data_IF_414827455869
#
_entry.id   IF_414827455869
#
_cell.length_a   1.000
_cell.length_b   1.000
_cell.length_c   1.000
_cell.angle_alpha   90.00
_cell.angle_beta   90.00
_cell.angle_gamma   90.00
#
_symmetry.space_group_name_H-M   'P 1'
#
loop_
_entity.id
_entity.type
_entity.pdbx_description
1 polymer ?
#
# COMPACT_ATOMS: atom_id res chain seq x y z
N UNK A 1 -4.85 39.68 26.55
CA UNK A 1 -4.33 38.16 27.08
C UNK A 1 -5.43 36.88 26.72
N UNK A 2 -5.39 36.12 25.78
CA UNK A 2 -6.30 35.18 25.24
C UNK A 2 -5.81 34.18 25.04
N UNK A 3 -5.62 32.81 26.21
CA UNK A 3 -5.19 31.69 26.56
C UNK A 3 -5.60 30.40 25.60
N UNK A 4 -5.00 30.99 23.77
CA UNK A 4 -5.90 29.44 23.42
C UNK A 4 -5.22 28.21 24.00
N UNK A 5 -5.84 27.61 24.27
CA UNK A 5 -6.26 26.31 24.84
C UNK A 5 -5.78 24.99 23.68
N UNK A 6 -4.70 24.80 23.61
CA UNK A 6 -3.74 23.77 22.95
C UNK A 6 -4.07 22.39 23.23
N UNK A 7 -4.91 21.71 22.28
CA UNK A 7 -5.56 20.81 22.58
C UNK A 7 -4.35 19.46 22.23
N UNK A 8 -4.39 18.99 23.12
CA UNK A 8 -2.98 17.72 23.25
C UNK A 8 -3.41 17.26 22.18
N UNK A 9 -3.93 16.91 21.08
CA UNK A 9 -3.93 16.17 19.89
C UNK A 9 -3.80 17.46 19.01
N UNK A 10 -2.31 17.60 18.52
CA UNK A 10 -2.08 18.28 17.23
C UNK A 10 -2.60 18.14 16.23
N UNK A 11 -2.52 18.50 14.91
CA UNK A 11 -3.26 18.39 14.02
C UNK A 11 -3.20 17.03 13.34
N UNK A 12 -4.25 16.20 12.98
CA UNK A 12 -4.16 14.84 12.65
C UNK A 12 -3.10 14.46 11.20
N UNK A 13 -2.39 13.85 11.52
CA UNK A 13 -1.30 13.76 10.17
C UNK A 13 -2.27 13.35 9.04
N UNK A 14 -1.94 13.96 7.95
CA UNK A 14 -2.63 13.85 7.22
C UNK A 14 -2.10 12.72 5.85
N UNK A 15 -3.48 11.69 5.94
CA UNK A 15 -3.12 10.47 4.79
C UNK A 15 -2.88 10.82 3.43
N UNK A 16 -1.66 11.24 3.03
CA UNK A 16 -1.70 11.43 1.53
C UNK A 16 -1.46 9.91 0.92
N UNK A 17 -3.23 10.16 -0.10
CA UNK A 17 -3.19 8.99 -0.92
C UNK A 17 -2.75 9.50 -2.73
N UNK A 18 -1.87 8.68 -3.02
CA UNK A 18 -1.20 9.38 -4.38
C UNK A 18 -1.56 8.03 -5.10
N UNK A 19 -2.48 7.86 -6.11
CA UNK A 19 -2.56 7.10 -7.31
C UNK A 19 -1.98 7.14 -8.06
N UNK A 20 -0.57 6.33 -8.30
CA UNK A 20 -0.10 5.87 -9.41
C UNK A 20 -0.56 5.32 -10.60
N UNK A 21 -0.12 6.35 -11.84
CA UNK A 21 -0.21 5.14 -12.94
C UNK A 21 0.87 4.63 -13.65
N UNK A 22 0.57 3.08 -13.48
CA UNK A 22 1.79 2.26 -13.91
C UNK A 22 1.46 1.89 -14.95
N UNK A 23 2.97 1.51 -16.19
CA UNK A 23 3.03 0.82 -17.28
C UNK A 23 3.39 -0.77 -16.81
N UNK A 24 2.08 -1.63 -17.54
CA UNK A 24 2.16 -3.08 -16.89
C UNK A 24 2.27 -3.89 -18.20
N UNK A 25 3.56 -4.95 -18.03
CA UNK A 25 3.28 -6.13 -19.21
C UNK A 25 2.04 -6.81 -19.21
N UNK A 26 1.63 -6.69 -19.77
CA UNK A 26 0.30 -8.02 -20.64
C UNK A 26 0.04 -9.11 -19.62
N UNK A 27 1.45 -9.66 -20.02
CA UNK A 27 1.51 -11.22 -19.04
C UNK A 27 1.58 -10.54 -17.65
N UNK A 28 2.11 -9.85 -17.01
CA UNK A 28 1.96 -9.63 -15.65
C UNK A 28 0.38 -9.20 -14.93
N UNK A 29 -0.10 -7.83 -15.66
CA UNK A 29 -1.95 -8.62 -15.48
C UNK A 29 -2.36 -9.51 -15.36
N UNK A 30 -2.12 -10.11 -16.08
CA UNK A 30 -3.06 -11.75 -16.32
C UNK A 30 -2.50 -12.51 -15.18
N UNK A 31 -1.48 -12.59 -14.61
CA UNK A 31 -0.66 -12.99 -13.14
C UNK A 31 -1.21 -12.40 -12.08
N UNK A 32 -1.56 -11.00 -11.87
CA UNK A 32 -2.25 -10.53 -11.28
C UNK A 32 -3.80 -10.71 -10.84
N UNK A 33 -4.48 -10.79 -12.24
CA UNK A 33 -5.76 -11.31 -11.83
C UNK A 33 -5.93 -12.59 -11.92
N UNK A 34 -5.45 -13.56 -12.22
CA UNK A 34 -5.38 -15.05 -11.55
C UNK A 34 -5.13 -14.78 -10.17
N UNK A 35 -4.03 -14.07 -9.28
CA UNK A 35 -3.82 -14.25 -8.00
C UNK A 35 -5.11 -13.45 -7.54
N UNK A 36 -5.49 -12.64 -7.86
CA UNK A 36 -6.74 -11.96 -6.75
C UNK A 36 -7.83 -12.61 -7.06
N UNK A 37 -8.07 -13.58 -8.40
CA UNK A 37 -9.22 -14.62 -8.22
C UNK A 37 -8.70 -15.75 -7.40
N UNK A 38 -7.38 -16.38 -6.88
CA UNK A 38 -7.14 -17.33 -5.72
C UNK A 38 -7.03 -17.11 -4.82
N UNK A 39 -6.79 -15.34 -4.54
CA UNK A 39 -7.27 -15.00 -3.20
C UNK A 39 -8.84 -14.72 -2.94
N UNK A 40 -9.49 -14.40 -3.77
CA UNK A 40 -10.84 -14.72 -3.86
C UNK A 40 -11.21 -15.66 -2.76
N UNK A 41 -11.06 -17.06 -3.86
CA UNK A 41 -11.22 -18.28 -3.53
C UNK A 41 -11.47 -18.85 -2.03
N UNK A 42 -9.61 -18.23 -1.66
CA UNK A 42 -9.45 -18.52 -0.08
C UNK A 42 -9.73 -18.15 0.58
N UNK A 43 -10.09 -16.62 0.63
CA UNK A 43 -10.62 -15.84 1.63
C UNK A 43 -11.65 -15.52 1.62
N UNK A 44 -12.31 -15.90 0.90
CA UNK A 44 -14.09 -15.69 0.67
C UNK A 44 -14.06 -14.06 0.10
N UNK A 45 -13.25 -12.94 0.34
CA UNK A 45 -13.57 -11.83 -0.01
C UNK A 45 -12.74 -11.79 -1.88
N UNK A 46 -13.76 -11.52 -2.71
CA UNK A 46 -13.40 -10.76 -4.06
C UNK A 46 -12.24 -9.47 -3.74
N UNK A 47 -11.38 -9.83 -4.01
CA UNK A 47 -10.12 -8.53 -3.69
C UNK A 47 -9.77 -8.34 -5.51
N UNK A 48 -10.23 -7.02 -5.94
CA UNK A 48 -9.18 -6.92 -7.13
C UNK A 48 -7.50 -7.14 -7.51
N UNK A 49 -7.08 -6.65 -8.57
CA UNK A 49 -5.52 -6.89 -8.50
C UNK A 49 -4.85 -5.50 -7.96
N UNK A 50 -5.83 -4.33 -8.98
CA UNK A 50 -5.17 -2.78 -8.19
C UNK A 50 -5.66 -2.60 -6.62
N UNK A 51 -6.39 -3.50 -5.54
CA UNK A 51 -6.35 -3.53 -4.27
C UNK A 51 -5.73 -4.39 -3.34
N UNK A 52 -4.86 -5.27 -4.61
CA UNK A 52 -3.74 -6.21 -3.95
C UNK A 52 -2.58 -5.59 -4.05
N UNK A 53 -2.64 -5.19 -5.47
CA UNK A 53 -1.25 -4.51 -5.69
C UNK A 53 0.15 -3.29 -4.19
N UNK A 54 -0.82 -2.23 -3.75
CA UNK A 54 -0.39 -1.83 -3.24
C UNK A 54 0.06 -2.55 -1.51
N UNK A 55 -0.46 -3.76 -1.14
CA UNK A 55 -0.57 -4.41 -0.26
C UNK A 55 0.88 -5.35 -0.38
N UNK A 56 0.96 -5.78 -1.69
CA UNK A 56 2.41 -6.60 -2.06
C UNK A 56 3.12 -6.09 -2.78
N UNK A 57 3.16 -4.52 -2.94
CA UNK A 57 4.21 -3.89 -2.99
C UNK A 57 4.86 -3.51 -1.78
N UNK A 58 3.94 -3.31 -0.97
CA UNK A 58 4.48 -2.77 0.70
C UNK A 58 5.14 -3.96 1.40
N UNK A 59 4.44 -5.28 1.20
CA UNK A 59 5.27 -6.42 1.88
C UNK A 59 6.52 -6.70 1.12
N UNK A 60 6.36 -6.42 -0.27
CA UNK A 60 7.91 -6.29 -1.07
C UNK A 60 9.08 -5.54 -0.72
N UNK A 61 8.81 -4.69 -0.36
CA UNK A 61 9.40 -3.23 0.05
C UNK A 61 9.76 -3.73 1.54
N UNK A 62 9.48 -3.80 2.58
CA UNK A 62 9.41 -4.88 3.34
C UNK A 62 10.54 -5.81 3.86
N UNK A 63 9.83 -6.53 3.07
CA UNK A 63 10.98 -8.28 2.77
C UNK A 63 12.17 -7.94 2.35
N UNK A 64 12.40 -6.94 2.00
CA UNK A 64 14.33 -6.60 0.67
C UNK A 64 14.88 -5.90 2.03
N UNK A 65 15.54 -6.83 2.52
CA UNK A 65 16.82 -6.33 3.17
C UNK A 65 17.53 -5.56 2.57
N UNK A 66 18.21 -5.77 0.92
CA UNK A 66 19.18 -5.04 0.78
C UNK A 66 18.52 -3.25 0.31
N UNK A 67 17.57 -3.39 0.04
CA UNK A 67 16.70 -2.07 0.33
C UNK A 67 16.83 -1.37 1.84
N UNK A 68 16.30 -2.24 2.62
CA UNK A 68 16.54 -1.80 4.07
C UNK A 68 17.70 -1.97 4.58
N UNK A 69 18.91 -2.22 3.98
CA UNK A 69 19.85 -1.85 4.29
C UNK A 69 20.97 -0.14 4.21
N UNK A 70 20.38 0.01 3.19
CA UNK A 70 20.23 1.70 2.19
C UNK A 70 19.69 2.71 3.20
N UNK A 71 18.60 2.17 4.13
CA UNK A 71 18.02 3.05 5.07
C UNK A 71 19.28 4.12 5.99
N UNK A 72 19.82 5.34 5.63
CA UNK A 72 20.21 5.93 6.79
C UNK A 72 19.55 5.88 8.37
N UNK A 73 19.88 5.36 9.54
CA UNK A 73 19.14 4.77 11.08
C UNK A 73 19.12 6.32 11.05
#
# INVERSE_FOLDING_TARGET
MSTSRKLRLGPLPKTESVKPTIMCPARLKADLDRYAALHGQAYGETADAATLIPYMLEAFMAGDRGFKKGDPK
#
